data_IF_130869276673
#
_entry.id   IF_130869276673
#
_cell.length_a   1.000
_cell.length_b   1.000
_cell.length_c   1.000
_cell.angle_alpha   90.00
_cell.angle_beta   90.00
_cell.angle_gamma   90.00
#
_symmetry.space_group_name_H-M   'P 1'
#
loop_
_entity.id
_entity.type
_entity.pdbx_description
1 polymer ?
#
# COMPACT_ATOMS: atom_id res chain seq x y z
N UNK A 1 11.83 -21.80 -12.56
CA UNK A 1 11.72 -20.45 -11.34
C UNK A 1 12.37 -20.79 -9.84
N UNK A 2 13.47 -19.92 -10.27
CA UNK A 2 14.43 -19.08 -9.03
C UNK A 2 13.94 -17.98 -8.28
N UNK A 3 13.11 -18.24 -7.51
CA UNK A 3 12.58 -16.65 -7.07
C UNK A 3 14.21 -16.34 -6.54
N UNK A 4 13.91 -15.03 -6.36
CA UNK A 4 15.05 -14.16 -5.87
C UNK A 4 15.39 -14.57 -4.49
N UNK A 5 16.41 -15.41 -4.42
CA UNK A 5 16.49 -15.93 -2.92
C UNK A 5 16.78 -14.73 -2.16
N UNK A 6 16.14 -14.09 -1.08
CA UNK A 6 16.42 -13.02 -0.22
C UNK A 6 17.31 -13.93 1.00
N UNK A 7 18.53 -13.24 1.47
CA UNK A 7 19.64 -13.59 2.06
C UNK A 7 19.15 -13.35 3.61
N UNK A 8 17.65 -12.36 3.70
CA UNK A 8 17.25 -12.10 5.03
C UNK A 8 15.96 -12.46 5.50
N UNK A 9 15.72 -13.65 6.17
CA UNK A 9 14.64 -13.95 6.86
C UNK A 9 13.16 -12.87 6.47
N UNK A 10 12.47 -13.35 6.13
CA UNK A 10 10.88 -12.65 5.98
C UNK A 10 10.66 -11.99 7.44
N UNK A 11 10.12 -10.76 7.44
CA UNK A 11 10.17 -9.95 8.37
C UNK A 11 8.39 -9.76 8.24
N UNK A 12 7.61 -10.07 9.21
CA UNK A 12 5.99 -9.82 9.78
C UNK A 12 5.57 -8.32 8.55
N UNK A 13 4.33 -8.60 7.90
CA UNK A 13 4.16 -7.50 7.04
C UNK A 13 3.74 -6.43 7.81
N UNK A 14 3.34 -6.42 9.13
CA UNK A 14 2.88 -4.88 10.06
C UNK A 14 4.12 -4.58 10.18
N UNK A 15 5.46 -4.95 10.89
CA UNK A 15 7.21 -5.15 10.80
C UNK A 15 7.47 -4.26 9.47
N UNK A 16 6.94 -4.84 8.60
CA UNK A 16 7.42 -3.90 7.15
C UNK A 16 6.90 -2.84 6.94
N UNK A 17 5.78 -2.59 7.30
CA UNK A 17 5.08 -1.47 6.97
C UNK A 17 5.21 -0.51 8.32
N UNK A 18 5.43 -0.74 9.76
CA UNK A 18 5.78 -0.19 10.62
C UNK A 18 6.96 0.41 10.21
N UNK A 19 8.29 0.00 9.69
CA UNK A 19 9.64 0.34 9.05
C UNK A 19 9.21 1.51 8.00
N UNK A 20 8.56 1.85 7.31
CA UNK A 20 7.87 2.53 6.13
C UNK A 20 7.49 3.58 7.02
N UNK A 21 6.81 3.35 7.69
CA UNK A 21 6.34 4.45 8.79
C UNK A 21 7.44 5.37 9.44
N UNK A 22 8.51 4.86 9.73
CA UNK A 22 9.90 5.40 10.16
C UNK A 22 10.32 6.55 9.35
N UNK A 23 9.83 6.35 7.73
CA UNK A 23 10.27 6.86 6.79
C UNK A 23 9.27 8.50 6.32
N UNK A 24 8.46 8.13 6.90
CA UNK A 24 6.81 8.95 6.73
C UNK A 24 6.59 8.41 5.50
N UNK A 25 6.91 6.93 4.88
CA UNK A 25 5.88 6.82 3.92
C UNK A 25 4.68 5.49 4.65
N UNK A 26 3.58 5.99 3.61
CA UNK A 26 2.34 4.75 4.10
C UNK A 26 1.79 4.48 2.91
N UNK A 27 2.58 2.48 3.20
CA UNK A 27 2.32 2.32 1.70
C UNK A 27 0.77 1.36 1.55
N UNK A 28 0.02 1.07 2.94
CA UNK A 28 -1.28 0.40 2.62
C UNK A 28 -1.98 1.54 3.01
N UNK A 29 -2.23 2.07 4.05
CA UNK A 29 -2.84 3.06 4.96
C UNK A 29 -2.15 3.86 5.75
N UNK A 30 -2.28 5.01 6.16
CA UNK A 30 -1.84 6.13 6.67
C UNK A 30 -2.76 5.73 8.45
N UNK A 31 -1.79 5.73 9.44
CA UNK A 31 -2.13 5.89 10.77
C UNK A 31 -1.62 7.06 11.77
N UNK A 32 -2.28 7.32 12.54
CA UNK A 32 -1.54 8.54 13.20
C UNK A 32 -2.52 9.14 14.29
N UNK A 33 -1.57 10.11 15.06
CA UNK A 33 -2.91 10.51 16.46
C UNK A 33 -3.40 11.73 16.09
N UNK A 34 -4.23 11.94 16.02
CA UNK A 34 -5.24 12.76 15.70
C UNK A 34 -6.63 13.77 16.54
N UNK A 35 -6.75 14.61 16.30
CA UNK A 35 -8.08 15.39 17.26
C UNK A 35 -9.02 14.61 17.24
N UNK A 36 -9.89 13.97 17.73
CA UNK A 36 -11.30 13.10 17.92
C UNK A 36 -12.55 14.27 17.11
N UNK A 37 -13.03 14.09 15.67
CA UNK A 37 -13.96 15.03 14.82
C UNK A 37 -14.67 14.82 16.17
N UNK A 38 -15.67 13.91 16.35
CA UNK A 38 -17.09 14.61 17.50
C UNK A 38 -16.77 14.75 19.14
N UNK A 39 -15.49 15.18 19.71
CA UNK A 39 -14.93 15.98 20.97
C UNK A 39 -13.23 16.46 20.72
N UNK A 40 -13.64 17.45 19.84
CA UNK A 40 -11.81 18.45 20.30
C UNK A 40 -11.35 18.39 20.86
N UNK A 41 -11.85 18.17 22.44
CA UNK A 41 -10.97 17.71 23.62
C UNK A 41 -10.16 16.66 23.68
N UNK A 42 -10.45 15.66 22.35
CA UNK A 42 -10.02 14.23 22.87
C UNK A 42 -8.62 13.83 21.58
N UNK A 43 -8.05 12.83 21.56
CA UNK A 43 -7.00 12.59 20.95
C UNK A 43 -7.17 10.86 20.41
N UNK A 44 -7.73 10.68 19.16
CA UNK A 44 -7.94 9.28 18.81
C UNK A 44 -6.74 8.91 18.06
N UNK A 45 -6.10 7.51 17.83
CA UNK A 45 -5.49 6.86 16.91
C UNK A 45 -6.53 7.13 15.60
N UNK A 46 -6.17 7.75 14.25
CA UNK A 46 -7.00 8.24 12.86
C UNK A 46 -6.21 6.77 12.57
N UNK A 47 -7.07 6.23 10.83
CA UNK A 47 -6.42 5.80 10.04
C UNK A 47 -7.52 5.64 8.94
N UNK A 48 -6.08 6.35 8.02
CA UNK A 48 -6.45 6.34 6.49
C UNK A 48 -6.04 5.56 5.59
N UNK A 49 -7.20 5.94 4.22
CA UNK A 49 -6.62 5.51 3.27
C UNK A 49 -5.41 6.03 2.36
N UNK A 50 -4.54 4.94 2.19
CA UNK A 50 -3.06 5.38 1.19
C UNK A 50 -3.51 6.55 0.32
N UNK A 51 -2.58 7.11 0.39
CA UNK A 51 -2.33 7.99 -1.29
C UNK A 51 -1.82 7.01 -2.28
N UNK A 52 -2.80 6.89 -3.56
CA UNK A 52 -1.97 6.36 -4.41
C UNK A 52 -0.61 6.68 -5.05
N UNK A 53 0.06 6.01 -5.95
CA UNK A 53 1.55 6.25 -6.40
C UNK A 53 1.12 7.45 -7.83
N UNK A 54 0.15 7.60 -8.36
CA UNK A 54 -0.30 9.09 -9.63
C UNK A 54 -1.52 9.11 -8.88
N UNK A 55 -1.11 10.05 -7.89
CA UNK A 55 -1.60 10.91 -7.32
C UNK A 55 -3.50 11.33 -7.72
N UNK A 56 -3.87 11.11 -9.10
CA UNK A 56 -4.92 10.91 -9.67
C UNK A 56 -5.96 9.93 -9.82
N UNK A 57 -6.20 9.30 -8.78
CA UNK A 57 -7.52 8.32 -8.94
C UNK A 57 -7.86 7.73 -10.15
N UNK A 58 -8.80 9.09 -10.85
CA UNK A 58 -8.95 8.74 -12.15
C UNK A 58 -8.93 8.11 -13.26
N UNK A 59 -7.49 8.23 -13.07
CA UNK A 59 -6.20 7.70 -14.40
C UNK A 59 -6.36 5.89 -14.27
N UNK A 60 -6.74 5.33 -12.70
CA UNK A 60 -7.00 4.29 -12.81
C UNK A 60 -8.63 3.38 -13.12
N UNK A 61 -9.67 4.26 -13.38
CA UNK A 61 -10.54 3.66 -13.68
C UNK A 61 -10.41 3.16 -14.75
N UNK A 62 -10.93 2.03 -15.35
CA UNK A 62 -10.98 0.91 -16.03
C UNK A 62 -12.12 -0.02 -16.27
N UNK A 63 -12.56 -0.26 -17.05
CA UNK A 63 -14.27 -0.64 -16.90
C UNK A 63 -13.91 -2.37 -16.77
N UNK A 64 -12.63 -2.53 -17.14
CA UNK A 64 -12.81 -4.17 -16.51
C UNK A 64 -11.20 -4.32 -15.65
N UNK A 65 -11.30 -5.06 -14.94
CA UNK A 65 -9.83 -5.62 -13.88
C UNK A 65 -8.76 -5.75 -14.81
N UNK A 66 -7.72 -4.59 -14.48
CA UNK A 66 -6.70 -4.91 -14.34
C UNK A 66 -5.61 -6.16 -13.94
N UNK A 67 -4.90 -6.50 -14.68
CA UNK A 67 -4.02 -8.01 -14.60
C UNK A 67 -3.03 -7.24 -14.64
N UNK A 68 -1.77 -8.07 -13.73
CA UNK A 68 -0.67 -7.92 -14.44
C UNK A 68 0.06 -8.34 -15.51
N UNK A 69 -0.90 -9.66 -16.47
CA UNK A 69 -0.66 -9.76 -17.81
C UNK A 69 -0.74 -8.36 -19.31
N UNK A 70 -1.78 -7.90 -18.32
CA UNK A 70 -2.51 -6.66 -19.53
C UNK A 70 -1.39 -5.42 -19.14
N UNK A 71 -0.29 -5.56 -17.99
CA UNK A 71 0.26 -4.55 -17.62
C UNK A 71 1.50 -4.64 -18.52
N UNK A 72 2.04 -6.11 -18.75
CA UNK A 72 3.07 -6.75 -19.48
C UNK A 72 3.01 -6.00 -21.16
N UNK A 73 1.28 -6.45 -21.57
CA UNK A 73 1.42 -6.36 -22.45
C UNK A 73 1.14 -4.62 -23.20
N UNK A 74 1.29 -4.21 -22.12
CA UNK A 74 0.60 -2.41 -22.46
C UNK A 74 -0.88 -2.12 -22.58
N UNK A 75 -1.71 -3.31 -21.90
CA UNK A 75 -3.04 -3.53 -22.25
C UNK A 75 -4.49 -2.58 -21.94
N UNK A 76 -3.46 -2.29 -20.73
CA UNK A 76 -4.12 -1.85 -19.43
C UNK A 76 -4.31 -0.15 -19.63
N UNK A 77 -5.16 0.58 -18.67
CA UNK A 77 -4.76 1.72 -18.60
C UNK A 77 -3.35 2.83 -18.83
N UNK A 78 -2.96 3.60 -19.32
CA UNK A 78 -1.97 4.62 -19.79
C UNK A 78 -0.72 4.77 -18.75
N UNK A 79 -1.38 4.70 -17.09
CA UNK A 79 -1.02 5.05 -16.22
C UNK A 79 -0.16 3.74 -15.67
N UNK A 80 -0.59 2.62 -15.51
CA UNK A 80 0.09 1.40 -15.31
C UNK A 80 1.49 1.34 -16.20
N UNK A 81 1.23 1.05 -17.53
CA UNK A 81 2.14 0.94 -18.54
C UNK A 81 3.75 2.02 -17.53
N UNK A 82 3.15 3.07 -17.57
CA UNK A 82 4.09 4.08 -16.68
C UNK A 82 5.03 4.09 -15.69
N UNK A 83 4.04 3.19 -14.60
CA UNK A 83 4.21 2.49 -13.73
C UNK A 83 5.40 1.48 -14.07
N UNK A 84 5.37 0.73 -14.61
CA UNK A 84 5.55 -0.24 -14.96
C UNK A 84 7.02 -0.33 -15.76
N UNK A 85 7.74 0.81 -16.54
CA UNK A 85 8.92 1.66 -17.12
C UNK A 85 9.44 2.26 -15.99
N UNK A 86 8.66 2.91 -14.62
CA UNK A 86 9.38 3.65 -13.64
C UNK A 86 9.63 2.43 -13.08
N UNK A 87 8.71 0.98 -12.99
CA UNK A 87 9.71 0.53 -11.65
C UNK A 87 10.61 -0.34 -12.23
N UNK A 88 10.84 -0.55 -13.98
CA UNK A 88 11.82 -1.27 -14.51
C UNK A 88 13.07 -0.36 -14.21
N UNK A 89 12.65 0.89 -14.29
CA UNK A 89 14.17 1.48 -14.21
C UNK A 89 14.77 1.79 -12.78
N UNK A 90 13.97 1.41 -11.71
CA UNK A 90 13.57 1.83 -10.29
C UNK A 90 14.98 0.57 -10.28
N UNK A 91 14.29 -1.01 -11.23
CA UNK A 91 14.93 -1.81 -10.86
C UNK A 91 16.58 -1.97 -11.45
N UNK A 92 17.04 -1.16 -12.13
CA UNK A 92 18.24 -1.18 -12.69
C UNK A 92 18.92 -0.17 -11.81
N UNK A 93 18.50 0.67 -11.31
CA UNK A 93 19.27 1.61 -10.00
C UNK A 93 19.32 0.63 -8.75
N UNK A 94 19.32 -0.56 -8.48
CA UNK A 94 18.83 -1.50 -7.74
C UNK A 94 19.97 -2.34 -8.19
N UNK A 95 20.19 -2.38 -9.21
CA UNK A 95 21.41 -3.42 -9.86
C UNK A 95 20.70 -5.24 -10.60
N UNK A 96 19.60 -4.73 -10.66
CA UNK A 96 18.91 -5.73 -11.28
C UNK A 96 18.77 -5.72 -12.89
N UNK A 97 18.44 -6.61 -13.67
CA UNK A 97 18.42 -6.80 -15.08
C UNK A 97 16.68 -6.20 -15.18
N UNK A 98 16.32 -4.94 -15.63
CA UNK A 98 15.03 -4.97 -16.45
C UNK A 98 14.47 -5.51 -17.27
N UNK A 99 15.51 -6.41 -18.23
CA UNK A 99 14.56 -7.17 -19.02
C UNK A 99 14.43 -8.69 -18.82
N UNK A 100 14.56 -8.97 -17.29
CA UNK A 100 14.55 -9.98 -16.74
C UNK A 100 12.74 -10.67 -16.48
N UNK A 101 12.12 -11.49 -17.08
CA UNK A 101 10.47 -11.67 -16.93
C UNK A 101 10.13 -11.66 -15.61
N UNK A 102 10.88 -12.12 -14.23
CA UNK A 102 10.90 -12.53 -12.91
C UNK A 102 10.57 -10.98 -12.90
N UNK A 103 11.27 -10.23 -12.71
CA UNK A 103 11.33 -8.61 -12.66
C UNK A 103 10.57 -8.17 -12.87
N UNK A 104 10.06 -8.22 -14.19
CA UNK A 104 8.95 -7.33 -14.81
C UNK A 104 7.91 -7.59 -14.13
N UNK A 105 7.14 -9.11 -14.26
CA UNK A 105 6.31 -10.06 -13.81
C UNK A 105 6.02 -9.34 -12.40
N UNK A 106 6.98 -9.35 -11.65
CA UNK A 106 7.16 -8.89 -9.92
C UNK A 106 6.70 -7.65 -10.02
N UNK A 107 6.98 -6.30 -10.84
CA UNK A 107 6.52 -5.27 -10.79
C UNK A 107 4.89 -5.05 -11.63
N UNK A 108 4.90 -5.57 -12.29
CA UNK A 108 3.33 -6.00 -12.76
C UNK A 108 2.70 -6.47 -11.85
N UNK A 109 3.12 -7.51 -10.93
CA UNK A 109 2.01 -7.80 -9.69
C UNK A 109 2.19 -6.69 -9.29
N UNK A 110 2.76 -5.75 -8.71
CA UNK A 110 2.92 -5.18 -7.60
C UNK A 110 2.00 -3.60 -7.92
N UNK A 111 2.51 -3.77 -9.31
CA UNK A 111 0.89 -2.58 -10.09
C UNK A 111 -0.45 -3.10 -10.10
N UNK A 112 -0.79 -4.29 -10.45
CA UNK A 112 -1.66 -4.61 -9.77
C UNK A 112 -2.62 -4.80 -8.73
N UNK A 113 -1.36 -4.77 -7.77
CA UNK A 113 -1.86 -4.66 -5.84
C UNK A 113 -2.28 -3.40 -6.02
N UNK A 114 -1.58 -2.24 -6.46
CA UNK A 114 -1.69 -0.73 -6.90
C UNK A 114 -3.19 -0.16 -7.42
N UNK A 115 -3.17 -0.68 -8.15
CA UNK A 115 -4.34 -0.78 -8.71
C UNK A 115 -5.67 -0.99 -8.19
N UNK A 116 -5.52 -2.09 -7.81
CA UNK A 116 -6.70 -3.02 -7.09
C UNK A 116 -7.40 -2.23 -5.53
N UNK A 117 -6.25 -1.86 -4.82
CA UNK A 117 -6.16 -1.08 -3.75
C UNK A 117 -6.67 0.05 -3.77
N UNK A 118 -5.94 1.02 -4.81
CA UNK A 118 -6.62 2.54 -5.42
C UNK A 118 -8.36 2.31 -5.52
N UNK A 119 -8.60 1.38 -6.68
CA UNK A 119 -10.16 1.46 -7.20
C UNK A 119 -10.80 1.29 -6.41
N UNK A 120 -10.56 0.35 -5.04
CA UNK A 120 -11.10 0.21 -4.44
C UNK A 120 -11.80 1.46 -2.93
N UNK A 121 -10.86 2.05 -2.70
CA UNK A 121 -10.70 3.40 -2.47
C UNK A 121 -12.06 4.35 -2.47
N UNK A 122 -11.98 4.55 -1.43
CA UNK A 122 -13.39 6.28 -0.74
C UNK A 122 -13.64 7.24 -1.85
N UNK A 123 -12.76 7.36 -2.48
CA UNK A 123 -13.04 8.45 -4.00
C UNK A 123 -13.72 7.72 -4.82
N UNK A 124 -14.02 6.33 -4.94
CA UNK A 124 -14.89 5.58 -5.83
C UNK A 124 -16.16 5.27 -5.70
N UNK A 125 -16.85 5.83 -4.10
CA UNK A 125 -18.06 5.37 -3.64
C UNK A 125 -19.15 6.64 -4.23
N UNK A 126 -19.75 5.56 -4.78
CA UNK A 126 -21.56 6.60 -5.32
C UNK A 126 -21.85 7.47 -4.08
N UNK A 127 -21.38 7.88 -3.11
CA UNK A 127 -22.29 8.58 -2.70
C UNK A 127 -20.78 8.82 -1.18
N UNK A 128 -20.50 10.37 -1.53
CA UNK A 128 -19.45 11.51 -1.29
C UNK A 128 -19.29 11.98 0.04
N UNK A 129 -20.49 11.34 1.40
CA UNK A 129 -20.67 11.64 2.73
C UNK A 129 -19.53 11.82 3.47
N UNK A 130 -18.56 12.29 4.19
CA UNK A 130 -18.02 12.51 4.97
C UNK A 130 -18.39 10.89 6.03
N UNK A 131 -17.83 9.87 6.44
CA UNK A 131 -17.53 8.56 7.02
C UNK A 131 -16.61 8.44 8.01
N UNK A 132 -16.54 9.72 9.04
CA UNK A 132 -15.61 9.50 9.92
C UNK A 132 -16.44 8.55 10.85
N UNK A 133 -16.05 7.21 11.73
CA UNK A 133 -16.46 6.47 12.25
C UNK A 133 -15.42 6.11 13.53
N UNK A 134 -16.06 5.83 14.57
CA UNK A 134 -15.08 5.22 15.57
C UNK A 134 -15.20 4.22 16.07
N UNK A 135 -14.57 3.27 15.92
CA UNK A 135 -14.61 2.15 16.51
C UNK A 135 -13.99 1.27 17.75
N UNK A 136 -13.58 -0.06 17.87
CA UNK A 136 -12.93 -0.62 18.76
C UNK A 136 -11.57 -1.28 17.71
N UNK A 137 -10.55 -1.24 18.75
CA UNK A 137 -9.65 -2.20 17.88
C UNK A 137 -9.93 -3.67 17.70
N UNK A 138 -10.40 -4.11 18.67
CA UNK A 138 -11.52 -5.42 18.45
C UNK A 138 -12.33 -5.49 17.08
N UNK A 139 -13.53 -4.87 16.96
CA UNK A 139 -14.18 -4.21 15.61
C UNK A 139 -13.39 -4.25 14.50
N UNK A 140 -12.45 -3.36 14.69
CA UNK A 140 -11.15 -3.23 13.26
C UNK A 140 -10.30 -4.58 13.10
N UNK A 141 -10.21 -5.28 14.26
CA UNK A 141 -9.55 -6.86 14.12
C UNK A 141 -10.39 -7.76 12.92
N UNK A 142 -11.92 -8.03 13.36
CA UNK A 142 -13.43 -8.12 12.76
C UNK A 142 -13.70 -7.94 11.41
N UNK A 143 -13.21 -6.83 11.32
CA UNK A 143 -13.81 -6.27 10.09
C UNK A 143 -12.32 -6.31 8.76
N UNK A 144 -11.14 -6.01 9.20
CA UNK A 144 -9.65 -6.02 8.14
C UNK A 144 -8.89 -6.87 8.82
N UNK A 145 -9.27 -8.69 9.19
CA UNK A 145 -8.29 -8.85 9.54
C UNK A 145 -6.50 -9.26 9.05
N UNK A 146 -6.33 -8.78 7.77
CA UNK A 146 -5.02 -9.17 7.20
C UNK A 146 -3.79 -8.93 7.83
N UNK A 147 -4.15 -7.76 8.89
CA UNK A 147 -3.02 -7.44 9.93
C UNK A 147 -3.28 -7.82 11.35
N UNK A 148 -2.20 -7.73 11.97
CA UNK A 148 -2.25 -7.62 13.17
C UNK A 148 -2.73 -6.32 13.52
N UNK A 149 -3.47 -5.33 14.23
CA UNK A 149 -3.44 -4.01 13.94
C UNK A 149 -3.48 -3.84 15.41
N UNK A 150 -3.74 -4.86 16.22
CA UNK A 150 -3.39 -4.23 17.69
C UNK A 150 -1.65 -4.27 18.21
N UNK A 151 -1.04 -5.16 17.44
CA UNK A 151 0.71 -5.38 17.18
C UNK A 151 0.93 -4.05 16.48
N UNK A 152 0.31 -3.71 15.50
CA UNK A 152 0.98 -2.81 14.80
C UNK A 152 0.67 -1.73 15.40
N UNK A 153 -0.56 -1.16 15.27
CA UNK A 153 -0.93 0.10 16.85
C UNK A 153 -0.41 0.50 17.28
N UNK A 154 -0.23 -1.01 18.41
CA UNK A 154 0.62 -0.74 19.63
C UNK A 154 2.53 -0.02 19.56
N UNK A 155 2.57 -1.04 18.71
CA UNK A 155 3.87 -0.63 18.29
C UNK A 155 4.22 0.40 17.87
N UNK A 156 3.39 1.48 16.81
CA UNK A 156 3.27 2.87 16.34
C UNK A 156 3.28 4.14 17.23
N UNK A 157 2.31 3.61 18.62
CA UNK A 157 2.45 4.54 19.55
C UNK A 157 3.02 4.23 20.50
N UNK A 158 4.45 3.36 20.40
CA UNK A 158 4.95 3.28 21.40
C UNK A 158 4.31 2.80 22.83
N UNK A 159 2.69 2.44 23.07
CA UNK A 159 2.45 1.91 23.96
C UNK A 159 1.77 0.58 23.83
N UNK A 160 1.28 -0.21 24.92
CA UNK A 160 0.71 -1.62 24.98
C UNK A 160 -1.18 -1.02 25.02
N UNK A 161 -1.71 -0.96 23.98
CA UNK A 161 -3.02 -0.78 23.59
C UNK A 161 -4.20 -2.25 23.86
N UNK A 162 -5.08 -1.90 24.10
CA UNK A 162 -6.58 -3.07 24.65
C UNK A 162 -7.26 -3.08 23.32
N UNK A 163 -7.95 -4.10 23.28
CA UNK A 163 -8.72 -4.48 22.87
C UNK A 163 -10.11 -3.74 22.43
N UNK A 164 -10.40 -3.13 23.18
CA UNK A 164 -11.64 -1.66 23.53
C UNK A 164 -10.95 -0.27 23.45
N UNK A 165 -9.98 -0.23 23.00
CA UNK A 165 -9.46 1.00 22.42
C UNK A 165 -9.94 1.40 21.23
N UNK A 166 -10.47 2.96 21.42
CA UNK A 166 -11.12 3.78 20.34
C UNK A 166 -10.38 4.10 19.33
N UNK A 167 -10.31 3.87 18.07
CA UNK A 167 -9.73 4.43 16.79
C UNK A 167 -10.51 5.07 15.89
N UNK A 168 -10.42 6.04 15.32
CA UNK A 168 -11.14 6.81 14.44
C UNK A 168 -10.86 5.99 12.94
N UNK A 169 -11.86 5.87 11.90
CA UNK A 169 -11.49 5.29 10.73
C UNK A 169 -12.19 6.93 9.52
N UNK A 170 -11.27 7.65 9.46
CA UNK A 170 -11.61 8.76 8.65
C UNK A 170 -12.91 8.95 7.26
N UNK A 171 -12.50 7.95 6.90
CA UNK A 171 -13.16 7.87 5.41
C UNK A 171 -14.03 6.33 5.59
N UNK A 172 -14.54 6.01 6.65
CA UNK A 172 -15.42 4.56 7.21
C UNK A 172 -15.07 3.94 6.52
N UNK A 173 -15.45 2.44 7.35
CA UNK A 173 -14.83 0.74 7.09
C UNK A 173 -15.00 0.13 5.94
N UNK A 174 -15.52 1.10 5.20
CA UNK A 174 -15.42 0.14 3.54
C UNK A 174 -14.50 -0.11 2.83
N UNK A 175 -13.59 0.53 2.88
CA UNK A 175 -12.17 0.58 1.81
C UNK A 175 -11.46 -0.29 2.69
N UNK A 176 -11.37 -0.16 4.20
CA UNK A 176 -10.35 -0.64 4.92
C UNK A 176 -11.46 -2.46 4.75
N UNK A 177 -12.35 -2.89 5.10
CA UNK A 177 -12.76 -4.21 4.54
C UNK A 177 -12.14 -4.99 3.07
N UNK A 178 -12.45 -3.71 2.25
CA UNK A 178 -11.67 -4.19 0.54
C UNK A 178 -10.54 -4.19 0.70
N UNK A 179 -9.74 -3.43 1.25
CA UNK A 179 -8.01 -3.47 1.61
C UNK A 179 -7.20 -5.11 2.13
N UNK A 180 -8.71 -5.07 3.27
CA UNK A 180 -8.34 -6.71 4.34
C UNK A 180 -8.27 -7.78 3.24
N UNK A 181 -9.82 -7.72 2.70
CA UNK A 181 -10.28 -8.71 1.57
C UNK A 181 -9.05 -9.00 0.22
N UNK A 182 -8.35 -7.77 -0.19
CA UNK A 182 -7.43 -8.22 -1.53
C UNK A 182 -6.03 -8.51 -0.35
N UNK A 183 -5.73 -7.88 0.74
CA UNK A 183 -4.13 -8.48 1.05
C UNK A 183 -4.52 -10.26 1.59
N UNK A 184 -5.69 -10.55 2.05
CA UNK A 184 -5.81 -11.60 2.25
C UNK A 184 -5.62 -12.92 1.08
N UNK A 185 -6.59 -12.81 0.07
CA UNK A 185 -6.24 -13.47 -0.85
C UNK A 185 -4.51 -13.33 -1.78
N UNK A 186 -3.78 -12.33 -1.54
CA UNK A 186 -2.49 -12.44 -1.77
C UNK A 186 -1.47 -12.93 -0.82
N UNK A 187 -2.08 -13.03 0.43
CA UNK A 187 -1.18 -13.55 1.63
C UNK A 187 -1.65 -14.94 1.75
N UNK A 188 -2.42 -15.69 1.04
CA UNK A 188 -2.85 -16.91 0.80
C UNK A 188 -1.32 -18.05 0.35
N UNK A 189 -0.27 -17.16 -0.89
CA UNK A 189 0.20 -17.95 -1.50
C UNK A 189 2.06 -17.30 -1.09
N UNK A 190 2.63 -17.57 -1.15
CA UNK A 190 4.27 -17.98 -0.93
C UNK A 190 4.52 -16.46 -2.02
N UNK A 191 4.39 -17.01 -3.10
CA UNK A 191 4.59 -15.33 -4.44
C UNK A 191 3.46 -14.52 -3.96
N UNK A 192 2.49 -14.55 -3.38
CA UNK A 192 1.43 -13.30 -3.44
C UNK A 192 1.88 -12.73 -1.97
N UNK A 193 2.66 -13.41 -1.03
CA UNK A 193 2.99 -12.55 0.10
C UNK A 193 4.53 -11.96 -0.35
N UNK A 194 5.14 -12.54 -1.19
CA UNK A 194 6.16 -11.87 -1.93
C UNK A 194 5.58 -10.30 -2.27
N UNK A 195 4.40 -10.34 -3.62
CA UNK A 195 4.18 -9.40 -3.86
C UNK A 195 3.90 -7.86 -2.80
N UNK A 196 3.21 -8.53 -1.85
CA UNK A 196 2.61 -7.43 -0.70
C UNK A 196 4.04 -6.58 -0.50
N UNK A 197 5.14 -7.83 0.41
CA UNK A 197 6.55 -7.20 1.07
C UNK A 197 7.39 -6.28 -0.36
N UNK A 198 7.16 -6.93 -1.40
CA UNK A 198 7.93 -6.00 -2.35
C UNK A 198 7.59 -4.78 -2.69
N UNK A 199 5.91 -4.75 -2.73
CA UNK A 199 5.15 -3.32 -2.76
C UNK A 199 5.39 -2.68 -1.58
N UNK A 200 5.33 -2.74 -0.58
CA UNK A 200 6.03 -1.80 0.42
C UNK A 200 7.35 -1.36 0.35
N UNK A 201 8.20 -1.90 -0.19
CA UNK A 201 9.91 -2.05 -0.23
C UNK A 201 9.69 -0.75 -1.83
N UNK A 202 8.89 -1.17 -2.35
CA UNK A 202 8.52 -0.61 -3.89
C UNK A 202 8.07 1.19 -3.59
N UNK A 203 7.11 0.65 -2.89
CA UNK A 203 6.46 2.01 -2.38
C UNK A 203 7.24 3.23 -1.55
N UNK A 204 8.21 2.78 -0.46
CA UNK A 204 9.15 2.93 0.35
C UNK A 204 10.34 3.97 -0.64
N UNK A 205 10.41 2.99 -1.64
CA UNK A 205 11.60 3.68 -2.14
C UNK A 205 11.32 4.65 -3.62
N UNK A 206 10.03 4.81 -4.07
CA UNK A 206 9.15 5.53 -4.67
C UNK A 206 9.44 6.76 -4.04
N UNK A 207 8.45 7.10 -2.92
CA UNK A 207 8.17 8.40 -2.23
C UNK A 207 9.85 8.99 -1.66
N UNK A 208 10.97 8.06 -1.55
CA UNK A 208 12.21 8.38 -1.25
C UNK A 208 12.66 9.15 -2.57
N UNK A 209 12.77 8.36 -3.65
CA UNK A 209 13.15 9.16 -4.89
C UNK A 209 12.86 10.86 -5.26
N UNK A 210 12.23 11.65 -4.55
CA UNK A 210 12.50 12.32 -4.41
C UNK A 210 13.21 13.43 -3.48
N UNK A 211 13.90 12.85 -2.88
CA UNK A 211 14.86 12.61 -1.68
C UNK A 211 16.28 12.56 -2.25
N UNK A 212 16.41 11.70 -3.44
CA UNK A 212 17.87 10.45 -3.62
C UNK A 212 17.66 11.89 -4.92
N UNK A 213 19.11 12.48 -4.85
CA UNK A 213 19.65 12.93 -6.36
C UNK A 213 19.69 11.57 -7.29
N UNK A 214 18.71 11.20 -7.98
CA UNK A 214 19.13 10.06 -9.22
C UNK A 214 20.07 10.84 -9.98
N UNK A 215 20.98 10.18 -10.55
CA UNK A 215 22.22 11.33 -11.55
C UNK A 215 21.35 10.88 -12.65
N UNK A 216 20.37 11.75 -12.66
CA UNK A 216 19.67 12.59 -14.12
C UNK A 216 20.54 12.94 -14.90
N UNK A 217 21.05 12.24 -15.43
CA UNK A 217 21.84 13.36 -16.96
C UNK A 217 20.31 13.46 -17.36
N UNK A 218 20.32 15.10 -18.03
CA UNK A 218 19.36 15.93 -18.75
C UNK A 218 17.83 15.46 -17.97
N UNK A 219 17.87 15.29 -16.85
CA UNK A 219 16.16 15.52 -16.18
C UNK A 219 15.76 14.01 -16.27
N UNK A 220 16.35 13.32 -16.85
CA UNK A 220 15.37 11.89 -17.02
C UNK A 220 15.57 10.91 -15.98
N UNK A 221 14.98 9.97 -15.33
CA UNK A 221 15.29 9.07 -14.60
C UNK A 221 15.93 8.02 -15.46
N UNK A 222 17.56 7.13 -15.29
CA UNK A 222 17.55 6.62 -16.29
C UNK A 222 18.57 5.64 -14.63
#
# INVERSE_FOLDING_TARGET
>A
MRELEQDVQPVPLELSVLQAFNYSVFPLFWAGVEVNYFDSKTHLITIYEQLPLLLNPSVYQYDVPVTAEMILNKEGPQATSLLQETGEEMAVLLGFDRTSPAVRTMIARMIELEWRITVSGSRFYKHKKERYEVISIAELQIIAPALDWRLFLSTLVGEQLHANEKIALKTGREWLIKLSQILLGYLETEGGRAVVRNYVKWKTLFFHLAYVKPKCREGFLW
#
